data_IF_929120840029
#
_entry.id   IF_929120840029
#
_cell.length_a   1.000
_cell.length_b   1.000
_cell.length_c   1.000
_cell.angle_alpha   90.00
_cell.angle_beta   90.00
_cell.angle_gamma   90.00
#
_symmetry.space_group_name_H-M   'P 1'
#
loop_
_entity.id
_entity.type
_entity.pdbx_description
1 polymer ?
#
# COMPACT_ATOMS: atom_id res chain seq x y z
N UNK A 1 12.09 2.47 -12.44
CA UNK A 1 11.45 2.08 -13.33
C UNK A 1 10.17 2.33 -12.14
N UNK A 2 8.96 2.59 -12.39
CA UNK A 2 8.18 2.97 -11.43
C UNK A 2 7.71 1.59 -10.97
N UNK A 3 7.46 1.42 -9.60
CA UNK A 3 6.83 0.02 -9.21
C UNK A 3 5.07 0.65 -9.42
N UNK A 4 4.18 -0.37 -9.76
CA UNK A 4 2.90 -0.43 -9.96
C UNK A 4 2.50 -1.76 -9.30
N UNK A 5 1.07 -1.32 -8.94
CA UNK A 5 -0.04 -1.97 -7.91
C UNK A 5 0.58 -3.30 -8.00
N UNK A 6 0.34 -3.63 -9.27
CA UNK A 6 0.81 -5.08 -9.64
C UNK A 6 2.19 -5.68 -9.21
N UNK A 7 2.84 -4.60 -9.10
CA UNK A 7 4.13 -5.37 -8.24
C UNK A 7 4.33 -5.72 -6.98
N UNK A 8 3.14 -5.06 -6.20
CA UNK A 8 3.25 -5.34 -5.10
C UNK A 8 1.98 -6.18 -4.80
N UNK A 9 1.49 -6.80 -5.31
CA UNK A 9 0.60 -7.57 -5.45
C UNK A 9 1.26 -9.16 -5.72
N UNK A 10 1.96 -9.15 -6.53
CA UNK A 10 2.81 -10.07 -6.88
C UNK A 10 3.68 -10.69 -5.97
N UNK A 11 4.13 -9.43 -5.21
CA UNK A 11 5.28 -9.77 -4.10
C UNK A 11 3.90 -10.05 -2.74
N UNK A 12 3.55 -9.61 -2.70
CA UNK A 12 2.81 -10.13 -1.33
C UNK A 12 1.85 -11.09 -1.54
N UNK A 13 1.30 -11.53 -3.04
CA UNK A 13 0.90 -13.22 -2.98
C UNK A 13 -0.57 -12.52 -3.16
N UNK A 14 -0.98 -11.67 -3.66
CA UNK A 14 -2.54 -11.16 -3.24
C UNK A 14 -2.73 -10.58 -4.89
N UNK A 15 -4.11 -10.39 -5.10
CA UNK A 15 -4.17 -9.85 -6.40
C UNK A 15 -4.34 -8.06 -6.05
N UNK A 16 -4.25 -7.03 -7.01
CA UNK A 16 -3.65 -6.08 -7.43
C UNK A 16 -5.09 -5.36 -6.80
N UNK A 17 -6.19 -6.25 -6.83
CA UNK A 17 -7.57 -5.42 -6.09
C UNK A 17 -7.14 -5.59 -4.52
N UNK A 18 -6.86 -6.69 -4.50
CA UNK A 18 -6.62 -6.69 -2.44
C UNK A 18 -5.68 -5.64 -2.10
N UNK A 19 -4.55 -5.37 -3.47
CA UNK A 19 -3.66 -4.59 -3.02
C UNK A 19 -4.59 -3.20 -2.77
N UNK A 20 -5.52 -2.55 -3.48
CA UNK A 20 -5.80 -1.12 -3.65
C UNK A 20 -6.93 -1.57 -2.24
N UNK A 21 -7.82 -2.34 -2.34
CA UNK A 21 -7.96 -2.43 -0.78
C UNK A 21 -7.80 -2.15 0.76
N UNK A 22 -6.36 -2.66 0.81
CA UNK A 22 -5.60 -2.56 1.54
C UNK A 22 -5.01 -1.14 1.77
N UNK A 23 -5.28 -0.43 0.58
CA UNK A 23 -4.51 0.68 0.86
C UNK A 23 -5.79 1.96 1.31
N UNK A 24 -6.77 1.66 0.92
CA UNK A 24 -8.07 2.44 1.99
C UNK A 24 -8.36 1.70 2.63
N UNK A 25 -7.48 0.68 3.43
CA UNK A 25 -7.80 0.29 4.69
C UNK A 25 -9.14 -0.64 4.99
N UNK A 26 -9.58 -0.91 3.92
CA UNK A 26 -10.58 -1.80 3.51
C UNK A 26 -11.32 -2.63 4.70
N UNK A 27 -12.14 -2.67 5.37
CA UNK A 27 -12.37 -3.74 6.94
C UNK A 27 -12.94 -5.01 6.22
N UNK A 28 -12.97 -5.45 5.02
CA UNK A 28 -13.08 -6.64 4.53
C UNK A 28 -11.87 -7.77 4.31
N UNK A 29 -10.98 -6.69 4.72
CA UNK A 29 -9.08 -7.38 3.94
C UNK A 29 -8.99 -7.45 5.55
N UNK A 30 -8.29 -9.07 5.88
CA UNK A 30 -7.58 -8.95 6.98
C UNK A 30 -6.48 -8.74 7.43
N UNK A 31 -6.17 -8.79 8.65
CA UNK A 31 -5.25 -8.21 9.41
C UNK A 31 -3.63 -8.99 8.35
N UNK A 32 -4.02 -9.64 8.26
CA UNK A 32 -2.65 -10.83 8.36
C UNK A 32 -2.52 -10.32 6.70
N UNK A 33 -3.06 -10.01 5.85
CA UNK A 33 -3.25 -9.83 4.34
C UNK A 33 -2.88 -7.97 4.10
N UNK A 34 -3.47 -7.62 5.28
CA UNK A 34 -3.22 -5.71 5.45
C UNK A 34 -1.28 -6.00 5.60
N UNK A 35 -0.90 -7.17 6.18
CA UNK A 35 0.50 -6.91 6.71
C UNK A 35 1.03 -7.23 5.85
N UNK A 36 0.69 -8.02 4.69
CA UNK A 36 1.79 -8.85 3.68
C UNK A 36 1.94 -7.64 2.35
N UNK A 37 0.57 -6.94 2.60
CA UNK A 37 0.88 -5.57 1.38
C UNK A 37 1.48 -4.41 2.18
N UNK A 38 1.75 -4.53 3.02
CA UNK A 38 2.41 -3.76 3.49
C UNK A 38 3.62 -3.79 3.63
N UNK A 39 3.98 -5.07 4.18
CA UNK A 39 5.36 -5.36 3.86
C UNK A 39 5.96 -5.38 2.15
N UNK A 40 4.90 -6.09 1.24
CA UNK A 40 5.65 -5.65 -0.29
C UNK A 40 5.71 -4.25 -0.56
N UNK A 41 5.15 -3.49 -0.29
CA UNK A 41 5.32 -1.95 -0.62
C UNK A 41 6.31 -1.33 0.31
N UNK A 42 6.58 -1.93 1.65
CA UNK A 42 8.31 -1.29 1.70
C UNK A 42 8.91 -1.91 1.34
N UNK A 43 9.08 -3.29 0.71
CA UNK A 43 10.22 -3.85 0.18
C UNK A 43 10.47 -2.90 -1.38
N UNK A 44 9.61 -2.84 -1.71
CA UNK A 44 9.46 -1.95 -3.21
C UNK A 44 9.45 -0.84 -3.25
N UNK A 45 9.10 -0.26 -2.32
CA UNK A 45 9.20 1.41 -1.89
C UNK A 45 8.07 2.01 -3.29
N UNK A 46 7.09 1.31 -3.19
CA UNK A 46 5.64 2.11 -3.65
C UNK A 46 5.25 2.29 -2.70
N UNK A 47 4.47 3.55 -2.89
CA UNK A 47 3.92 4.66 -2.28
C UNK A 47 3.01 5.10 -2.75
N UNK A 48 1.52 4.66 -2.08
CA UNK A 48 -0.20 4.92 -2.51
C UNK A 48 -0.08 6.57 -2.72
N UNK A 49 -0.27 6.94 -3.99
CA UNK A 49 -0.50 8.38 -4.26
C UNK A 49 -1.51 8.99 -4.11
N UNK A 50 -1.98 9.01 -3.20
CA UNK A 50 -3.14 9.65 -2.62
C UNK A 50 -3.03 10.67 -1.76
N UNK A 51 -1.84 10.50 -1.09
CA UNK A 51 -2.11 11.40 -0.17
C UNK A 51 -0.98 12.75 -0.67
N UNK A 52 -0.57 12.91 -1.41
CA UNK A 52 -0.25 13.70 -1.66
C UNK A 52 -0.25 14.87 -0.38
N UNK A 53 -1.53 14.80 -0.81
CA UNK A 53 -1.81 15.93 -0.22
C UNK A 53 -1.85 15.84 2.16
N UNK A 54 -1.58 14.43 1.98
CA UNK A 54 -1.03 14.07 3.19
C UNK A 54 -0.05 14.43 3.41
N UNK A 55 0.97 14.52 2.81
CA UNK A 55 2.44 14.64 2.34
C UNK A 55 2.44 15.69 3.39
N UNK A 56 1.52 16.80 3.36
CA UNK A 56 1.81 18.11 4.31
C UNK A 56 1.28 17.73 5.25
N UNK A 57 0.61 16.96 5.77
CA UNK A 57 0.41 17.09 6.81
C UNK A 57 1.72 16.46 7.69
N UNK A 58 1.94 15.53 7.12
CA UNK A 58 2.83 15.06 7.45
C UNK A 58 4.50 15.24 8.32
N UNK A 59 4.20 16.55 7.46
CA UNK A 59 5.48 16.63 7.77
C UNK A 59 5.22 17.53 8.50
N UNK A 60 4.72 17.64 9.43
CA UNK A 60 4.83 17.95 11.00
C UNK A 60 4.69 17.26 12.19
N UNK A 61 5.13 16.81 11.21
CA UNK A 61 5.25 16.90 12.29
C UNK A 61 5.32 16.22 12.26
N UNK A 62 5.47 16.18 12.60
CA UNK A 62 5.75 16.12 12.24
C UNK A 62 5.57 15.26 12.30
#
# INVERSE_FOLDING_TARGET
MAVTIKDVAALAGVSPSTVSRTCKNNPSISEETKERVRKAMAELGYEPNFQASNLAAQISRS
#
